data_IF_499340399041
#
_entry.id   IF_499340399041
#
_cell.length_a   1.000
_cell.length_b   1.000
_cell.length_c   1.000
_cell.angle_alpha   90.00
_cell.angle_beta   90.00
_cell.angle_gamma   90.00
#
_symmetry.space_group_name_H-M   'P 1'
#
loop_
_entity.id
_entity.type
_entity.pdbx_description
1 polymer ?
#
# COMPACT_ATOMS: atom_id res chain seq x y z
N UNK A 1 21.29 2.02 15.73
CA UNK A 1 20.62 1.96 13.99
C UNK A 1 19.06 2.44 13.90
N UNK A 2 19.61 3.25 12.58
CA UNK A 2 17.95 4.01 12.32
C UNK A 2 16.96 2.71 11.64
N UNK A 3 15.73 2.75 12.29
CA UNK A 3 14.79 2.24 11.69
C UNK A 3 15.24 2.04 10.57
N UNK A 4 14.63 0.95 10.00
CA UNK A 4 14.10 0.75 8.33
C UNK A 4 12.73 1.47 7.89
N UNK A 5 12.66 2.73 7.16
CA UNK A 5 11.19 3.22 6.52
C UNK A 5 10.79 1.67 6.32
N UNK A 6 9.45 1.94 6.42
CA UNK A 6 8.21 0.65 6.29
C UNK A 6 7.01 1.24 5.55
N UNK A 7 6.48 0.94 4.42
CA UNK A 7 4.77 1.36 4.10
C UNK A 7 4.07 0.14 3.85
N UNK A 8 2.97 0.46 4.59
CA UNK A 8 1.70 -0.61 4.42
C UNK A 8 0.45 -0.06 3.81
N UNK A 9 -0.42 -0.60 2.66
CA UNK A 9 -1.53 -0.22 2.32
C UNK A 9 -2.67 -1.89 2.49
N UNK A 10 -3.58 -0.52 3.57
CA UNK A 10 -4.54 -1.08 3.83
C UNK A 10 -5.78 -1.45 2.92
N UNK A 11 -6.12 -2.72 2.94
CA UNK A 11 -7.06 -2.82 1.89
C UNK A 11 -8.65 -3.14 2.93
N UNK A 12 -9.60 -3.41 2.41
CA UNK A 12 -10.99 -3.94 2.85
C UNK A 12 -11.54 -4.29 1.69
N UNK A 13 -11.89 -5.34 1.05
CA UNK A 13 -12.57 -5.95 -0.09
C UNK A 13 -12.30 -5.41 -1.17
N UNK A 14 -10.55 -5.21 -1.51
CA UNK A 14 -10.28 -5.00 -2.92
C UNK A 14 -9.46 -3.15 -2.77
N UNK A 15 -10.71 -2.40 -1.75
CA UNK A 15 -10.77 -0.97 -1.76
C UNK A 15 -9.37 -0.84 -1.05
N UNK A 16 -8.56 0.30 -1.44
CA UNK A 16 -7.46 0.88 -0.83
C UNK A 16 -8.01 1.92 -0.17
N UNK A 17 -7.93 1.71 1.94
CA UNK A 17 -8.14 2.87 2.53
C UNK A 17 -7.47 3.05 2.92
N UNK A 18 -6.29 3.07 2.82
CA UNK A 18 -5.39 4.05 3.61
C UNK A 18 -3.80 3.64 3.14
N UNK A 19 -2.69 4.32 2.85
CA UNK A 19 -1.33 4.30 2.87
C UNK A 19 -0.33 4.63 4.09
N UNK A 20 0.18 4.15 5.06
CA UNK A 20 0.58 4.30 6.08
C UNK A 20 2.39 4.01 6.47
N UNK A 21 2.73 5.13 6.33
CA UNK A 21 4.41 5.15 6.58
C UNK A 21 4.61 5.05 7.90
N UNK A 22 5.44 4.16 8.57
CA UNK A 22 6.62 3.72 9.71
C UNK A 22 7.44 4.39 10.03
N UNK A 23 8.54 4.78 10.67
CA UNK A 23 10.02 5.40 10.95
C UNK A 23 10.28 5.96 9.81
N UNK A 24 9.24 6.76 8.96
CA UNK A 24 9.98 8.04 8.03
C UNK A 24 10.06 8.69 8.17
N UNK A 25 11.93 9.50 6.95
CA UNK A 25 12.78 10.20 8.17
C UNK A 25 11.88 11.50 8.01
N UNK A 26 11.83 12.55 8.72
CA UNK A 26 10.61 13.70 8.55
C UNK A 26 11.44 14.90 7.66
N UNK A 27 12.79 14.69 7.28
CA UNK A 27 13.32 15.16 6.26
C UNK A 27 13.31 14.72 4.82
N UNK A 28 12.57 13.91 4.78
CA UNK A 28 11.95 13.23 3.57
C UNK A 28 10.77 13.76 3.26
N UNK A 29 10.52 14.02 1.58
CA UNK A 29 9.05 14.44 1.45
C UNK A 29 8.49 12.71 1.47
N UNK A 30 6.85 12.77 1.83
CA UNK A 30 6.22 11.52 1.50
C UNK A 30 6.31 11.03 0.28
N UNK A 31 6.32 9.68 0.10
CA UNK A 31 6.24 8.84 -1.26
C UNK A 31 5.09 8.99 -1.93
N UNK A 32 4.69 10.06 -3.04
CA UNK A 32 3.01 9.31 -4.04
C UNK A 32 3.56 8.11 -4.23
N UNK A 33 1.96 7.46 -3.59
CA UNK A 33 2.08 5.97 -4.05
C UNK A 33 0.67 6.10 -4.74
N UNK A 34 0.54 5.22 -5.65
CA UNK A 34 -0.30 4.74 -6.93
C UNK A 34 -0.15 3.12 -6.01
N UNK A 35 -1.56 2.98 -6.50
CA UNK A 35 -2.25 1.47 -6.31
C UNK A 35 -2.67 1.03 -7.42
N UNK A 36 -2.17 0.32 -8.27
CA UNK A 36 -2.83 -0.43 -9.35
C UNK A 36 -3.95 -1.58 -9.40
N UNK A 37 -4.88 -1.94 -9.52
CA UNK A 37 -5.94 -3.06 -9.58
C UNK A 37 -6.59 -3.38 -11.15
N UNK A 38 -5.80 -4.22 -11.26
CA UNK A 38 -6.04 -5.03 -12.70
C UNK A 38 -7.08 -5.91 -12.73
N UNK A 39 -7.60 -6.23 -11.57
CA UNK A 39 -9.35 -6.63 -11.54
C UNK A 39 -10.32 -5.69 -11.50
N UNK A 40 -11.20 -5.32 -12.77
CA UNK A 40 -11.86 -3.94 -12.82
C UNK A 40 -13.80 -4.94 -12.74
N UNK A 41 -13.77 -6.38 -12.45
CA UNK A 41 -14.66 -7.36 -12.88
C UNK A 41 -16.01 -6.68 -11.28
N UNK A 42 -16.81 -5.88 -12.20
CA UNK A 42 -17.49 -5.13 -11.33
C UNK A 42 -17.57 -4.25 -10.41
N UNK A 43 -16.59 -3.26 -10.85
CA UNK A 43 -15.91 -2.17 -10.61
C UNK A 43 -16.91 -0.78 -11.99
N UNK A 44 -17.38 -0.45 -10.98
CA UNK A 44 -18.02 1.25 -12.11
C UNK A 44 -16.99 2.02 -12.78
N UNK A 45 -17.56 2.05 -14.05
CA UNK A 45 -16.68 2.49 -15.28
C UNK A 45 -16.13 3.86 -15.25
N UNK A 46 -17.01 5.19 -14.23
CA UNK A 46 -15.76 5.82 -13.73
C UNK A 46 -14.66 5.84 -12.98
N UNK A 47 -14.43 4.67 -12.09
CA UNK A 47 -13.26 4.02 -11.27
C UNK A 47 -12.37 3.77 -12.61
N UNK A 48 -12.41 3.10 -13.62
CA UNK A 48 -11.89 2.51 -14.39
C UNK A 48 -11.01 3.90 -15.17
N UNK A 49 -10.01 3.26 -15.13
CA UNK A 49 -8.78 4.16 -16.31
C UNK A 49 -8.05 3.25 -16.71
N UNK A 50 -7.72 4.09 -18.41
CA UNK A 50 -6.74 3.52 -18.60
C UNK A 50 -5.46 4.08 -18.88
N UNK A 51 -4.48 3.59 -18.54
CA UNK A 51 -3.02 3.58 -18.15
C UNK A 51 -2.14 3.20 -19.13
N UNK A 52 -0.92 3.98 -19.34
CA UNK A 52 -0.20 3.34 -20.51
C UNK A 52 0.24 2.26 -19.68
N UNK A 53 0.79 1.44 -20.13
CA UNK A 53 2.14 0.21 -20.40
C UNK A 53 3.03 0.05 -20.99
N UNK A 54 4.20 -0.47 -20.86
CA UNK A 54 5.33 -0.54 -22.25
C UNK A 54 4.90 -0.86 -24.23
N UNK A 55 3.91 -1.58 -23.45
CA UNK A 55 3.46 -2.53 -24.82
C UNK A 55 1.88 -1.86 -25.58
N UNK A 56 1.55 -0.79 -24.81
CA UNK A 56 0.21 -0.17 -25.01
C UNK A 56 -0.23 0.47 -24.21
N UNK A 57 -1.83 0.11 -24.09
CA UNK A 57 -2.60 0.88 -22.74
C UNK A 57 -3.65 -0.45 -21.99
N UNK A 58 -3.87 -0.39 -21.16
CA UNK A 58 -4.62 -1.10 -20.20
C UNK A 58 -5.80 -0.49 -19.52
N UNK A 59 -7.03 -1.00 -19.24
CA UNK A 59 -7.67 -0.57 -18.18
C UNK A 59 -7.49 -1.47 -16.83
N UNK A 60 -7.26 -0.43 -15.48
CA UNK A 60 -7.05 -0.79 -14.42
C UNK A 60 -8.04 0.07 -13.50
N UNK A 61 -8.22 -0.25 -12.28
CA UNK A 61 -8.71 0.70 -11.40
C UNK A 61 -7.09 1.44 -10.68
N UNK A 62 -7.42 2.94 -10.63
CA UNK A 62 -6.10 3.21 -10.03
C UNK A 62 -6.82 4.37 -8.98
N UNK A 63 -6.02 4.23 -8.00
CA UNK A 63 -5.88 4.90 -6.43
C UNK A 63 -4.65 5.52 -6.16
N UNK A 64 -4.32 6.89 -5.83
CA UNK A 64 -3.58 7.73 -5.39
C UNK A 64 -3.93 8.24 -3.82
N UNK A 65 -3.60 7.89 -3.23
CA UNK A 65 -3.30 8.35 -1.75
C UNK A 65 -2.24 9.23 -1.57
N UNK A 66 -2.32 10.10 -0.34
CA UNK A 66 -1.69 10.98 0.41
C UNK A 66 -1.42 9.76 1.62
N UNK A 67 -0.18 9.42 1.41
CA UNK A 67 0.53 8.50 2.61
C UNK A 67 0.99 9.39 3.64
N UNK A 68 0.06 8.37 4.98
CA UNK A 68 -0.41 9.25 6.70
C UNK A 68 1.13 8.66 7.34
N UNK A 69 1.60 9.25 8.35
CA UNK A 69 2.40 8.59 9.20
C UNK A 69 1.63 7.64 10.34
N UNK A 70 2.32 6.65 10.67
CA UNK A 70 1.63 5.68 11.80
C UNK A 70 1.55 6.09 13.03
N UNK A 71 0.87 6.72 13.72
CA UNK A 71 0.58 7.01 15.30
C UNK A 71 0.36 5.83 15.76
N UNK A 72 1.36 5.34 17.13
CA UNK A 72 1.05 4.39 17.65
C UNK A 72 -0.53 4.57 18.57
N UNK A 73 -1.22 3.69 18.76
CA UNK A 73 -2.65 3.95 19.60
C UNK A 73 -2.99 2.97 20.20
N UNK A 74 -3.88 2.61 20.92
CA UNK A 74 -4.23 1.52 21.67
C UNK A 74 -5.01 0.54 20.23
N UNK A 75 -4.52 -0.73 20.32
CA UNK A 75 -5.42 -1.53 19.35
C UNK A 75 -4.42 -1.82 17.69
N UNK A 76 -3.39 -0.42 17.63
CA UNK A 76 -2.96 -0.01 16.52
C UNK A 76 -2.10 -1.74 16.14
N UNK A 77 -2.06 -1.64 14.75
CA UNK A 77 -0.88 -2.50 14.26
C UNK A 77 -0.23 -2.34 13.41
N UNK A 78 0.79 -2.02 13.89
CA UNK A 78 2.27 -1.25 12.82
C UNK A 78 2.92 -1.96 11.60
N UNK A 79 2.85 -0.85 10.38
CA UNK A 79 3.12 -1.73 9.44
C UNK A 79 4.72 -2.43 9.67
N UNK A 80 5.15 -2.01 10.72
CA UNK A 80 6.66 -3.02 10.40
C UNK A 80 6.18 -4.59 11.57
N UNK A 81 5.38 -4.38 12.61
CA UNK A 81 4.55 -5.39 12.74
C UNK A 81 4.08 -6.46 12.05
N UNK A 82 3.46 -6.47 11.00
CA UNK A 82 3.24 -6.56 10.05
C UNK A 82 3.97 -7.39 9.08
N UNK A 83 4.93 -6.68 8.62
CA UNK A 83 6.02 -7.05 8.23
C UNK A 83 7.14 -8.31 8.95
N UNK A 84 7.00 -8.11 9.63
CA UNK A 84 7.63 -8.96 10.58
C UNK A 84 6.91 -10.10 11.25
N UNK A 85 6.03 -10.32 10.99
CA UNK A 85 5.16 -11.57 11.15
C UNK A 85 5.08 -12.23 9.85
N UNK A 86 4.86 -11.53 8.96
CA UNK A 86 4.88 -11.81 7.57
C UNK A 86 6.24 -12.69 6.84
N UNK A 87 7.34 -12.37 7.06
CA UNK A 87 8.79 -12.44 6.22
C UNK A 87 9.20 -13.39 7.76
N UNK A 88 9.27 -13.80 8.83
CA UNK A 88 8.75 -14.56 9.31
C UNK A 88 8.16 -15.85 9.31
N UNK A 89 6.86 -15.72 8.91
CA UNK A 89 6.38 -16.81 8.23
C UNK A 89 6.98 -17.42 7.09
N UNK A 90 7.46 -16.74 6.18
CA UNK A 90 8.03 -17.30 4.78
C UNK A 90 9.60 -17.90 5.10
N UNK A 91 9.55 -18.45 6.46
CA UNK A 91 11.08 -19.30 6.93
C UNK A 91 10.52 -20.45 7.81
N UNK A 92 9.31 -20.45 7.76
CA UNK A 92 8.78 -21.83 7.82
C UNK A 92 8.33 -22.57 7.34
N UNK A 93 8.99 -23.15 6.12
CA UNK A 93 8.23 -23.99 5.28
C UNK A 93 9.41 -25.49 5.93
N UNK A 94 8.26 -25.98 6.47
CA UNK A 94 8.29 -27.59 7.03
C UNK A 94 8.30 -28.33 5.74
#
# INVERSE_FOLDING_TARGET
>A
MSPIPSIAVALEGGIVLAVVLQDWPSHIPHPRIVVVDYDIDGADQAEIKVIPTGDGFTEALCYSEQAVIYENAPGAISPDAIINTLTLSADRTD
#
